data_IF_673717848187
#
_entry.id   IF_673717848187
#
_cell.length_a   1.000
_cell.length_b   1.000
_cell.length_c   1.000
_cell.angle_alpha   90.00
_cell.angle_beta   90.00
_cell.angle_gamma   90.00
#
_symmetry.space_group_name_H-M   'P 1'
#
loop_
_entity.id
_entity.type
_entity.pdbx_description
1 polymer ?
#
# COMPACT_ATOMS: atom_id res chain seq x y z
N UNK A 1 -13.93 -28.56 27.36
CA UNK A 1 -14.00 -28.31 25.99
C UNK A 1 -14.05 -27.26 25.26
N UNK A 2 -12.81 -26.28 24.66
CA UNK A 2 -12.31 -25.22 24.08
C UNK A 2 -12.63 -24.95 22.67
N UNK A 3 -13.49 -24.23 22.69
CA UNK A 3 -14.57 -23.77 21.21
C UNK A 3 -13.79 -22.80 20.48
N UNK A 4 -12.86 -22.59 20.10
CA UNK A 4 -12.27 -21.30 19.42
C UNK A 4 -12.45 -21.14 18.33
N UNK A 5 -13.61 -20.30 17.55
CA UNK A 5 -14.03 -20.03 16.51
C UNK A 5 -13.55 -18.67 16.16
N UNK A 6 -13.03 -18.51 15.04
CA UNK A 6 -13.08 -17.91 14.10
C UNK A 6 -12.07 -16.19 13.92
N UNK A 7 -10.71 -16.77 13.70
CA UNK A 7 -9.67 -16.17 13.25
C UNK A 7 -10.01 -15.77 11.66
N UNK A 8 -10.98 -14.79 11.24
CA UNK A 8 -11.33 -14.54 10.15
C UNK A 8 -10.00 -13.17 9.43
N UNK A 9 -8.80 -14.04 9.26
CA UNK A 9 -7.76 -13.08 8.38
C UNK A 9 -8.09 -13.28 6.92
N UNK A 10 -8.48 -12.28 6.85
CA UNK A 10 -8.65 -11.90 5.34
C UNK A 10 -7.45 -11.35 4.88
N UNK A 11 -6.46 -12.17 3.98
CA UNK A 11 -5.46 -12.21 3.39
C UNK A 11 -5.64 -11.33 2.13
N UNK A 12 -5.66 -9.91 2.12
CA UNK A 12 -5.65 -8.91 1.12
C UNK A 12 -4.34 -9.17 0.29
N UNK A 13 -4.49 -10.11 -0.86
CA UNK A 13 -3.39 -10.26 -1.86
C UNK A 13 -3.47 -8.67 -2.49
N UNK A 14 -2.72 -8.16 -1.92
CA UNK A 14 -1.91 -6.42 -2.70
C UNK A 14 -1.11 -7.21 -3.64
N UNK A 15 -1.74 -6.94 -5.20
CA UNK A 15 -1.19 -7.03 -6.52
C UNK A 15 -1.42 -5.56 -6.86
N UNK A 16 0.28 -5.40 -6.68
CA UNK A 16 0.74 -4.13 -7.26
C UNK A 16 0.83 -4.56 -9.01
N UNK A 17 -0.20 -4.10 -9.48
CA UNK A 17 -0.23 -3.98 -11.08
C UNK A 17 -0.48 -3.01 -11.76
N UNK A 18 0.56 -2.43 -11.84
CA UNK A 18 1.11 -1.28 -12.49
C UNK A 18 1.38 -1.49 -14.24
N UNK A 19 0.60 -2.16 -14.87
CA UNK A 19 -0.19 -2.71 -16.42
C UNK A 19 -0.87 -1.51 -16.71
N UNK A 20 -0.47 -0.34 -17.40
CA UNK A 20 -0.94 0.49 -18.10
C UNK A 20 -1.96 -0.63 -18.85
N UNK A 21 -3.47 -0.50 -18.81
CA UNK A 21 -4.70 -0.83 -19.68
C UNK A 21 -4.54 -0.35 -21.00
N UNK A 22 -4.18 -0.81 -22.22
CA UNK A 22 -4.45 -0.39 -23.40
C UNK A 22 -5.68 -0.61 -23.74
N UNK A 23 -6.29 0.58 -23.79
CA UNK A 23 -8.06 1.15 -24.49
C UNK A 23 -8.54 2.08 -23.62
N UNK A 24 -8.05 2.65 -23.25
CA UNK A 24 -8.52 4.09 -21.59
C UNK A 24 -9.06 4.86 -22.93
N UNK A 25 -10.10 5.31 -22.50
CA UNK A 25 -11.00 6.59 -23.30
C UNK A 25 -10.02 7.24 -22.64
N UNK A 26 -9.24 8.70 -23.18
CA UNK A 26 -8.50 9.28 -22.05
C UNK A 26 -9.59 10.80 -21.09
N UNK A 27 -9.50 9.65 -19.72
CA UNK A 27 -9.62 10.40 -18.89
C UNK A 27 -9.32 11.95 -18.62
N UNK A 28 -10.50 13.06 -18.77
CA UNK A 28 -10.29 14.07 -18.89
C UNK A 28 -9.85 14.72 -17.40
N UNK A 29 -8.67 13.88 -16.36
CA UNK A 29 -7.86 14.49 -15.70
C UNK A 29 -8.05 12.90 -14.12
N UNK A 30 -7.58 13.37 -13.26
CA UNK A 30 -7.29 12.55 -12.46
C UNK A 30 -7.15 13.46 -11.11
N UNK A 31 -7.69 12.83 -10.13
CA UNK A 31 -7.83 13.38 -8.75
C UNK A 31 -6.94 12.74 -7.69
N UNK A 32 -6.18 13.02 -6.81
CA UNK A 32 -5.89 11.88 -5.64
C UNK A 32 -5.82 12.60 -4.34
N UNK A 33 -6.66 11.84 -3.67
CA UNK A 33 -6.84 12.17 -2.59
C UNK A 33 -6.09 11.18 -1.12
N UNK A 34 -5.44 12.18 -0.12
CA UNK A 34 -5.34 11.75 1.22
C UNK A 34 -5.98 10.88 2.12
N UNK A 35 -5.60 9.75 2.39
CA UNK A 35 -6.54 9.09 3.26
C UNK A 35 -5.89 8.78 4.15
N UNK A 36 -6.86 8.29 5.11
CA UNK A 36 -6.26 7.43 5.72
C UNK A 36 -7.03 5.99 6.21
N UNK A 37 -6.03 4.97 5.90
CA UNK A 37 -6.61 3.42 6.17
C UNK A 37 -6.61 2.70 7.36
N UNK A 38 -7.93 2.61 7.61
CA UNK A 38 -8.09 1.63 9.07
C UNK A 38 -7.78 0.14 8.19
N UNK A 39 -7.77 -0.67 9.42
CA UNK A 39 -7.62 -2.19 8.99
C UNK A 39 -9.31 -2.66 8.76
N UNK A 40 -10.31 -1.99 9.43
CA UNK A 40 -11.29 -2.80 9.66
C UNK A 40 -12.77 -1.85 8.48
N UNK A 41 -12.13 -0.87 7.75
CA UNK A 41 -12.92 0.02 7.10
C UNK A 41 -12.95 0.61 5.99
N UNK A 42 -13.44 1.32 4.97
CA UNK A 42 -12.73 1.66 3.86
C UNK A 42 -11.85 2.97 4.43
N UNK A 43 -11.16 3.10 3.16
CA UNK A 43 -10.46 4.26 3.51
C UNK A 43 -11.49 6.01 3.71
N UNK A 44 -11.04 6.68 4.73
CA UNK A 44 -11.61 7.75 4.75
C UNK A 44 -11.04 9.38 4.24
N UNK A 45 -11.03 9.49 3.09
CA UNK A 45 -10.33 10.52 2.69
C UNK A 45 -10.51 11.99 3.60
N UNK A 46 -9.24 12.58 3.78
CA UNK A 46 -9.17 14.21 4.62
C UNK A 46 -9.12 15.31 4.28
N UNK A 47 -8.23 14.93 2.62
CA UNK A 47 -7.48 16.25 2.12
C UNK A 47 -7.08 16.01 0.35
N UNK A 48 -8.01 17.12 -0.37
CA UNK A 48 -8.20 16.20 -1.70
C UNK A 48 -7.02 17.35 -2.15
N UNK A 49 -5.76 16.98 -3.31
CA UNK A 49 -5.17 17.53 -3.76
C UNK A 49 -5.37 19.18 -4.65
N UNK A 50 -5.18 19.77 -4.17
CA UNK A 50 -5.96 21.69 -4.93
C UNK A 50 -6.10 21.89 -6.63
N UNK A 51 -5.40 20.32 -6.95
CA UNK A 51 -5.29 20.18 -8.94
C UNK A 51 -5.52 19.05 -9.73
N UNK A 52 -5.71 18.83 -10.24
CA UNK A 52 -6.48 18.02 -11.78
C UNK A 52 -5.12 17.86 -12.34
N UNK A 53 -4.66 16.03 -12.63
CA UNK A 53 -3.59 15.85 -13.23
C UNK A 53 -3.91 15.00 -14.37
N UNK A 54 -2.90 14.93 -15.58
CA UNK A 54 -3.28 14.63 -16.64
C UNK A 54 -3.01 13.14 -16.72
N UNK A 55 -2.02 12.70 -16.15
CA UNK A 55 -1.81 11.25 -15.76
C UNK A 55 -2.36 10.93 -14.43
N UNK A 56 -2.15 9.18 -14.54
CA UNK A 56 -2.29 8.54 -12.77
C UNK A 56 -0.93 8.72 -12.62
N UNK A 57 0.09 8.78 -12.99
CA UNK A 57 1.59 8.91 -12.35
C UNK A 57 1.78 10.71 -12.02
N UNK A 58 1.28 11.72 -12.43
CA UNK A 58 1.51 12.90 -11.89
C UNK A 58 0.60 12.68 -10.68
N UNK A 59 -0.48 12.21 -10.60
CA UNK A 59 -1.71 11.78 -9.44
C UNK A 59 -0.41 11.36 -8.51
N UNK A 60 -0.06 10.45 -8.54
CA UNK A 60 0.82 9.46 -7.82
C UNK A 60 1.82 10.27 -7.22
N UNK A 61 2.88 10.96 -8.15
CA UNK A 61 4.03 11.47 -7.61
C UNK A 61 3.69 12.88 -6.76
N UNK A 62 2.55 13.56 -6.90
CA UNK A 62 2.41 14.36 -6.26
C UNK A 62 1.73 13.87 -5.07
N UNK A 63 0.82 12.82 -5.19
CA UNK A 63 0.58 12.27 -3.47
C UNK A 63 1.70 11.91 -2.84
N UNK A 64 2.69 11.21 -3.13
CA UNK A 64 3.70 10.33 -2.31
C UNK A 64 4.75 11.89 -2.18
N UNK A 65 4.78 12.75 -2.75
CA UNK A 65 5.57 14.25 -2.22
C UNK A 65 4.52 14.46 -1.07
N UNK A 66 3.31 14.70 -0.99
CA UNK A 66 2.43 15.26 0.22
C UNK A 66 2.39 14.73 1.03
N UNK A 67 2.57 13.34 1.16
CA UNK A 67 2.89 12.23 2.04
C UNK A 67 4.62 11.86 2.48
N UNK A 68 5.19 12.10 2.02
CA UNK A 68 6.62 11.95 2.60
C UNK A 68 6.96 12.35 3.53
N UNK A 69 7.05 13.31 3.91
CA UNK A 69 7.26 13.58 5.60
C UNK A 69 6.18 12.85 6.72
N UNK A 70 4.97 12.15 6.83
CA UNK A 70 4.08 11.51 7.18
C UNK A 70 4.49 10.01 7.02
N UNK A 71 4.88 9.30 5.59
CA UNK A 71 5.41 8.37 5.29
C UNK A 71 6.63 7.84 6.33
N UNK A 72 7.63 8.86 6.12
CA UNK A 72 9.18 9.13 7.26
C UNK A 72 8.93 8.44 8.35
N UNK A 73 8.08 9.47 9.74
CA UNK A 73 7.65 9.20 10.51
C UNK A 73 6.80 7.30 10.49
N UNK A 74 5.32 7.40 9.93
CA UNK A 74 5.09 6.17 10.02
C UNK A 74 6.11 5.12 9.98
N UNK A 75 7.11 5.03 8.97
CA UNK A 75 7.77 3.77 8.94
C UNK A 75 8.73 3.48 10.02
N UNK A 76 9.20 4.81 10.84
CA UNK A 76 9.93 4.45 11.98
C UNK A 76 9.10 3.92 13.05
N UNK A 77 7.85 4.19 12.88
CA UNK A 77 6.50 3.80 14.27
C UNK A 77 6.31 2.30 13.73
N UNK A 78 6.46 2.13 12.43
CA UNK A 78 5.61 0.81 11.82
C UNK A 78 6.77 -0.45 11.71
N UNK A 79 7.87 -0.22 11.19
CA UNK A 79 9.10 -1.11 11.05
C UNK A 79 9.64 -2.21 12.37
N UNK A 80 9.41 -1.31 12.96
CA UNK A 80 9.75 -2.50 14.31
C UNK A 80 8.70 -3.38 14.81
N UNK A 81 7.29 -3.12 14.23
CA UNK A 81 6.25 -3.99 14.68
C UNK A 81 6.50 -4.97 13.69
N UNK A 82 6.72 -4.55 12.42
CA UNK A 82 6.95 -5.30 11.23
C UNK A 82 7.16 -6.92 11.73
N UNK A 83 6.34 -8.34 11.10
CA UNK A 83 6.68 -9.57 11.31
C UNK A 83 6.70 -9.86 9.73
N UNK A 84 7.55 -9.72 9.07
CA UNK A 84 7.44 -10.48 7.60
C UNK A 84 7.79 -11.93 7.71
N UNK A 85 6.83 -12.72 7.18
CA UNK A 85 6.41 -13.69 6.79
C UNK A 85 6.81 -14.38 5.09
N UNK A 86 7.52 -15.37 4.95
CA UNK A 86 7.03 -15.89 3.69
C UNK A 86 6.42 -17.04 3.49
N UNK A 87 4.95 -16.42 2.68
CA UNK A 87 3.80 -17.32 2.32
C UNK A 87 3.79 -17.97 0.87
N UNK A 88 3.33 -18.91 0.77
CA UNK A 88 2.74 -19.45 -0.49
C UNK A 88 1.49 -19.26 -0.83
N UNK A 89 1.39 -18.44 -2.25
CA UNK A 89 0.30 -18.07 -2.70
C UNK A 89 0.09 -18.21 -4.13
N UNK A 90 -0.67 -19.32 -4.18
CA UNK A 90 -0.88 -20.50 -5.32
C UNK A 90 0.73 -20.95 -6.21
N UNK A 91 1.34 -20.71 -6.61
CA UNK A 91 2.81 -20.97 -7.21
C UNK A 91 3.99 -19.82 -7.03
N UNK A 92 2.89 -18.84 -6.45
CA UNK A 92 4.21 -17.18 -5.89
C UNK A 92 4.68 -17.74 -4.48
N UNK A 93 5.79 -17.66 -4.45
CA UNK A 93 6.62 -17.20 -2.88
C UNK A 93 5.93 -15.54 -2.68
N UNK A 94 5.12 -15.24 -1.23
CA UNK A 94 4.68 -13.58 -1.02
C UNK A 94 5.50 -13.69 -0.08
N UNK A 95 5.63 -12.45 0.50
CA UNK A 95 6.01 -11.60 1.66
C UNK A 95 4.59 -11.29 2.35
N UNK A 96 4.35 -11.94 3.38
CA UNK A 96 2.80 -10.81 4.25
C UNK A 96 3.37 -10.74 5.35
N UNK A 97 3.29 -9.37 5.60
CA UNK A 97 3.20 -9.15 7.08
C UNK A 97 1.45 -9.16 7.70
N UNK A 98 1.79 -9.41 8.80
CA UNK A 98 0.63 -8.87 10.10
C UNK A 98 -0.30 -6.83 9.68
N UNK A 99 -1.06 -7.22 9.74
CA UNK A 99 -2.06 -5.74 8.78
C UNK A 99 -1.61 -4.71 10.57
N UNK A 100 -1.01 -3.86 10.97
CA UNK A 100 -1.16 -3.28 12.43
C UNK A 100 -2.63 -2.78 12.20
N UNK A 101 -2.91 -2.63 13.93
CA UNK A 101 -4.00 -2.43 14.32
C UNK A 101 -4.10 -0.66 14.30
N UNK A 102 -3.73 0.08 14.06
CA UNK A 102 -3.41 1.71 13.67
C UNK A 102 -3.96 1.58 12.32
N UNK A 103 -4.53 2.88 12.16
CA UNK A 103 -4.44 3.21 10.72
C UNK A 103 -3.55 3.91 10.25
N UNK A 104 -3.36 3.53 9.06
CA UNK A 104 -2.05 4.05 8.49
C UNK A 104 -2.53 5.20 6.92
N UNK A 105 -1.63 5.82 6.71
CA UNK A 105 -1.80 7.14 5.93
C UNK A 105 -1.66 6.53 4.39
N UNK A 106 -1.98 7.41 3.53
CA UNK A 106 -2.00 6.70 2.18
C UNK A 106 -2.94 7.68 1.26
N UNK A 107 -3.02 7.19 0.37
CA UNK A 107 -3.99 8.22 -1.12
C UNK A 107 -4.37 7.10 -1.64
N UNK A 108 -6.01 7.80 -2.85
CA UNK A 108 -6.04 7.55 -3.70
C UNK A 108 -6.61 8.20 -4.93
N UNK A 109 -6.74 7.51 -5.89
CA UNK A 109 -6.78 8.28 -7.44
C UNK A 109 -7.91 7.99 -7.92
N UNK A 110 -8.39 8.68 -8.13
CA UNK A 110 -10.00 8.82 -9.15
C UNK A 110 -9.71 9.65 -10.26
N UNK A 111 -10.58 8.65 -11.28
CA UNK A 111 -10.86 9.36 -12.58
C UNK A 111 -11.54 10.44 -12.46
N UNK A 112 -12.08 11.34 -14.07
CA UNK A 112 -13.16 12.16 -13.86
C UNK A 112 -14.77 11.68 -13.16
N UNK A 113 -15.08 10.26 -13.35
CA UNK A 113 -16.25 9.87 -13.07
C UNK A 113 -16.20 9.36 -11.87
N UNK A 114 -14.81 9.52 -10.80
CA UNK A 114 -14.95 9.20 -9.15
C UNK A 114 -14.82 7.78 -9.28
N UNK A 115 -14.24 7.10 -10.20
CA UNK A 115 -14.07 5.62 -9.90
C UNK A 115 -12.82 5.63 -9.57
N UNK A 116 -12.10 4.77 -8.42
CA UNK A 116 -10.73 5.00 -7.87
C UNK A 116 -10.18 3.81 -9.42
N UNK A 117 -8.92 4.58 -9.48
CA UNK A 117 -8.11 4.37 -10.26
C UNK A 117 -7.00 3.45 -9.79
N UNK A 118 -6.41 3.93 -8.29
CA UNK A 118 -5.41 3.53 -7.80
C UNK A 118 -5.33 3.91 -6.76
N UNK A 119 -4.79 3.35 -5.58
CA UNK A 119 -4.45 3.18 -4.38
C UNK A 119 -2.91 3.06 -4.03
N UNK A 120 -2.46 4.01 -2.94
CA UNK A 120 -1.45 3.52 -2.27
C UNK A 120 -1.38 3.61 -0.43
N UNK A 121 -0.56 2.80 0.17
CA UNK A 121 -0.36 3.34 1.69
C UNK A 121 1.22 3.26 2.27
N UNK A 122 1.32 4.13 3.26
CA UNK A 122 2.58 3.40 3.79
C UNK A 122 3.28 2.80 4.14
N UNK A 123 2.50 1.62 4.42
CA UNK A 123 2.82 0.39 4.63
C UNK A 123 3.00 -0.33 3.17
N UNK A 124 2.71 -0.34 2.13
CA UNK A 124 3.10 -0.78 0.81
C UNK A 124 4.81 -0.63 0.85
N UNK A 125 5.01 0.92 1.19
CA UNK A 125 6.57 0.46 1.60
C UNK A 125 7.26 0.24 2.51
N UNK A 126 6.58 -0.17 3.69
CA UNK A 126 7.13 -1.11 4.95
C UNK A 126 7.02 -2.67 4.50
N UNK A 127 6.64 -2.73 3.47
CA UNK A 127 6.36 -4.05 3.20
C UNK A 127 7.68 -4.53 2.07
N UNK A 128 7.79 -3.46 1.07
CA UNK A 128 8.81 -3.35 0.32
C UNK A 128 10.39 -3.41 0.56
N UNK A 129 10.70 -2.58 2.05
CA UNK A 129 11.89 -2.41 2.85
C UNK A 129 11.57 -3.61 3.62
N UNK A 130 10.65 -4.87 4.40
CA UNK A 130 10.62 -5.93 4.41
C UNK A 130 11.48 -7.07 3.66
N UNK A 131 10.84 -6.95 2.47
CA UNK A 131 11.08 -8.13 1.54
C UNK A 131 12.50 -7.98 1.41
N UNK A 132 13.07 -6.80 0.71
CA UNK A 132 14.57 -6.41 0.06
C UNK A 132 15.46 -6.97 1.36
N UNK A 133 15.12 -6.75 2.67
CA UNK A 133 15.81 -7.62 4.04
C UNK A 133 15.75 -8.87 3.73
N UNK A 134 14.43 -9.93 3.02
CA UNK A 134 14.44 -11.14 3.37
C UNK A 134 15.47 -11.48 2.31
N UNK A 135 15.26 -10.99 1.35
CA UNK A 135 16.49 -11.46 0.19
C UNK A 135 17.88 -11.37 0.63
N UNK A 136 18.67 -10.89 1.21
CA UNK A 136 19.80 -10.83 1.54
C UNK A 136 19.98 -11.70 2.48
N UNK A 137 19.58 -12.93 2.91
CA UNK A 137 20.49 -13.80 3.77
C UNK A 137 21.89 -14.27 3.32
N UNK A 138 22.81 -13.74 3.39
CA UNK A 138 23.61 -14.14 2.96
C UNK A 138 24.68 -13.22 2.11
N UNK A 139 25.91 -12.30 2.93
CA UNK A 139 27.16 -11.66 2.65
C UNK A 139 28.26 -11.61 3.89
N UNK A 140 27.80 -12.48 4.90
CA UNK A 140 28.86 -13.08 6.09
C UNK A 140 29.06 -14.67 6.13
N UNK A 141 29.80 -15.11 5.26
CA UNK A 141 30.44 -15.96 5.62
C UNK A 141 31.92 -16.73 5.06
N UNK A 142 32.75 -15.66 5.03
CA UNK A 142 34.13 -16.15 4.52
C UNK A 142 35.19 -14.97 4.43
N UNK A 143 35.89 -15.81 5.38
CA UNK A 143 37.19 -14.85 5.76
C UNK A 143 37.84 -15.01 7.28
#
# INVERSE_FOLDING_TARGET
MSGGRADDYRTHLYRLHLDAIPGERHAMGYTAKLAMFPPWKAPVPYETLPMTFATVADAWSAAEKALSAITARELIEIAPHLQPRSERSGELLVTAIAVPEEAVHGFIIYDEAGVEVANWTTLDVAVEEASSRMESPGSERRG
#
